data_IF_099099353478
#
_entry.id   IF_099099353478
#
_cell.length_a   1.000
_cell.length_b   1.000
_cell.length_c   1.000
_cell.angle_alpha   90.00
_cell.angle_beta   90.00
_cell.angle_gamma   90.00
#
_symmetry.space_group_name_H-M   'P 1'
#
loop_
_entity.id
_entity.type
_entity.pdbx_description
1 polymer ?
#
# COMPACT_ATOMS: atom_id res chain seq x y z
N UNK A 1 14.44 0.03 -12.82
CA UNK A 1 16.04 -0.79 -12.84
C UNK A 1 15.74 -2.13 -12.25
N UNK A 2 16.81 -3.00 -12.45
CA UNK A 2 17.09 -4.39 -12.53
C UNK A 2 18.63 -4.64 -12.34
N UNK A 3 18.87 -4.95 -11.21
CA UNK A 3 19.92 -5.66 -10.52
C UNK A 3 20.34 -6.95 -10.76
N UNK A 4 20.96 -7.94 -11.60
CA UNK A 4 21.79 -9.34 -10.98
C UNK A 4 23.35 -9.51 -11.12
N UNK A 5 23.57 -10.55 -10.33
CA UNK A 5 24.89 -11.20 -10.52
C UNK A 5 25.09 -12.48 -10.34
N UNK A 6 26.31 -12.82 -10.70
CA UNK A 6 26.48 -14.45 -10.77
C UNK A 6 28.00 -14.50 -10.42
N UNK A 7 28.37 -15.28 -9.74
CA UNK A 7 29.61 -15.65 -9.33
C UNK A 7 29.85 -17.50 -9.68
N UNK A 8 30.47 -17.90 -10.33
CA UNK A 8 31.16 -19.23 -9.85
C UNK A 8 32.38 -19.41 -9.32
N UNK A 9 32.76 -20.07 -8.31
CA UNK A 9 33.92 -20.83 -7.95
C UNK A 9 34.40 -22.24 -8.41
N UNK A 10 35.67 -22.58 -8.71
CA UNK A 10 36.35 -23.63 -9.40
C UNK A 10 37.05 -23.94 -8.12
N UNK A 11 37.22 -25.03 -7.36
CA UNK A 11 38.64 -25.20 -6.60
C UNK A 11 38.77 -27.12 -7.06
N UNK A 12 39.97 -27.67 -7.55
CA UNK A 12 40.63 -28.75 -7.67
C UNK A 12 41.86 -28.60 -6.68
N UNK A 13 41.83 -29.76 -5.76
CA UNK A 13 42.70 -29.98 -4.34
C UNK A 13 43.10 -31.02 -5.20
N UNK A 14 44.28 -30.96 -5.38
CA UNK A 14 45.51 -32.22 -5.52
C UNK A 14 46.46 -32.61 -4.26
N UNK A 15 46.55 -33.50 -4.05
CA UNK A 15 47.57 -33.70 -2.79
C UNK A 15 48.82 -32.53 -2.74
N UNK A 16 49.41 -32.72 -4.08
CA UNK A 16 50.77 -31.32 -3.74
C UNK A 16 50.11 -30.11 -5.14
N UNK A 17 49.23 -29.93 -5.85
CA UNK A 17 48.65 -28.95 -6.89
C UNK A 17 47.36 -28.96 -6.27
N UNK A 18 47.06 -27.60 -6.08
CA UNK A 18 45.69 -27.32 -6.18
C UNK A 18 45.36 -25.77 -7.15
N UNK A 19 44.35 -26.15 -7.92
CA UNK A 19 43.23 -25.04 -8.64
C UNK A 19 42.70 -24.28 -8.17
N UNK A 20 42.44 -22.90 -8.36
CA UNK A 20 41.54 -21.96 -8.15
C UNK A 20 41.41 -21.37 -8.80
N UNK A 21 40.03 -21.06 -9.56
CA UNK A 21 39.14 -20.04 -10.15
C UNK A 21 37.85 -19.72 -10.20
N UNK A 22 37.91 -18.32 -10.14
CA UNK A 22 36.52 -17.49 -9.78
C UNK A 22 36.54 -16.84 -11.27
N UNK A 23 34.96 -17.06 -11.67
CA UNK A 23 34.64 -15.69 -12.68
C UNK A 23 32.87 -15.29 -12.09
N UNK A 24 32.81 -14.12 -12.05
CA UNK A 24 31.57 -13.48 -12.02
C UNK A 24 31.22 -12.17 -12.70
N UNK A 25 30.13 -11.81 -12.32
CA UNK A 25 30.01 -10.20 -12.55
C UNK A 25 28.65 -9.30 -12.03
N UNK A 26 28.67 -8.60 -11.54
CA UNK A 26 27.23 -8.07 -11.10
C UNK A 26 26.54 -6.65 -12.06
N UNK A 27 25.42 -6.79 -12.71
CA UNK A 27 24.80 -5.73 -14.07
C UNK A 27 23.64 -4.94 -12.99
N UNK A 28 23.52 -3.77 -13.33
CA UNK A 28 22.86 -2.63 -13.28
C UNK A 28 22.18 -2.15 -14.20
N UNK A 29 20.86 -2.30 -14.78
CA UNK A 29 20.12 -1.97 -16.00
C UNK A 29 19.33 -1.02 -15.12
N UNK A 30 19.44 0.28 -15.88
CA UNK A 30 18.45 1.72 -16.49
C UNK A 30 17.67 1.42 -17.88
N UNK A 31 15.95 1.26 -17.22
CA UNK A 31 15.09 1.26 -18.85
C UNK A 31 14.80 2.61 -19.21
N UNK A 32 14.40 3.48 -17.86
CA UNK A 32 14.12 5.29 -18.65
C UNK A 32 14.66 6.29 -17.63
N UNK A 33 15.02 7.28 -18.40
CA UNK A 33 14.28 7.67 -19.73
C UNK A 33 15.58 6.62 -20.78
N UNK A 34 16.81 6.55 -20.66
CA UNK A 34 17.60 6.12 -21.54
C UNK A 34 17.78 4.56 -21.17
N UNK A 35 17.96 3.71 -22.18
CA UNK A 35 18.58 2.43 -22.03
C UNK A 35 19.90 2.60 -21.18
N UNK A 36 20.27 1.59 -20.08
CA UNK A 36 21.97 1.97 -19.67
C UNK A 36 22.04 0.76 -19.23
N UNK A 37 23.31 0.38 -19.10
CA UNK A 37 23.69 -0.72 -18.30
C UNK A 37 25.33 -0.45 -17.50
N UNK A 38 25.26 -0.57 -16.41
CA UNK A 38 26.66 -0.96 -15.72
C UNK A 38 26.40 -2.16 -15.27
N UNK A 39 27.74 -2.76 -15.98
CA UNK A 39 28.29 -4.83 -15.56
C UNK A 39 29.66 -4.61 -15.37
N UNK A 40 29.84 -4.81 -13.72
CA UNK A 40 31.43 -5.02 -13.50
C UNK A 40 31.47 -6.51 -13.64
N UNK A 41 32.72 -6.85 -14.23
CA UNK A 41 32.76 -8.15 -14.09
C UNK A 41 34.15 -8.68 -13.57
N UNK A 42 34.90 -9.85 -12.83
CA UNK A 42 35.86 -10.46 -12.71
C UNK A 42 35.80 -12.04 -13.07
N UNK A 43 37.36 -12.32 -13.38
CA UNK A 43 37.70 -13.69 -13.70
C UNK A 43 39.12 -13.93 -13.05
N UNK A 44 39.38 -14.79 -12.25
CA UNK A 44 40.67 -15.33 -11.69
C UNK A 44 41.14 -16.55 -11.83
N UNK A 45 42.29 -17.01 -12.49
CA UNK A 45 42.39 -18.68 -12.27
C UNK A 45 43.98 -18.25 -11.78
N UNK A 46 43.84 -19.38 -10.88
CA UNK A 46 45.08 -19.45 -10.08
C UNK A 46 45.73 -20.88 -9.60
N UNK A 47 46.65 -21.41 -10.19
CA UNK A 47 47.63 -22.88 -9.65
C UNK A 47 48.59 -22.82 -8.83
N UNK A 48 47.98 -23.36 -7.58
CA UNK A 48 49.39 -23.47 -6.86
C UNK A 48 49.90 -24.80 -6.12
N UNK A 49 51.64 -24.76 -6.15
CA UNK A 49 52.16 -25.84 -6.14
C UNK A 49 52.55 -26.15 -4.73
N UNK A 50 52.59 -26.83 -3.81
CA UNK A 50 53.28 -27.13 -2.34
C UNK A 50 52.75 -25.63 -1.26
N UNK A 51 51.67 -25.37 -1.48
CA UNK A 51 51.04 -24.02 -0.85
C UNK A 51 51.79 -22.67 -1.67
N UNK A 52 52.19 -22.57 -2.79
CA UNK A 52 53.18 -21.65 -3.40
C UNK A 52 52.43 -21.43 -4.70
N UNK A 53 52.04 -19.92 -4.82
CA UNK A 53 51.22 -19.89 -6.31
C UNK A 53 52.59 -19.62 -7.32
N UNK A 54 52.23 -20.75 -8.82
CA UNK A 54 53.03 -20.92 -9.28
C UNK A 54 53.02 -20.05 -10.74
N UNK A 55 51.17 -20.15 -10.98
CA UNK A 55 50.77 -19.51 -12.25
C UNK A 55 49.61 -18.78 -11.68
N UNK A 56 49.53 -17.30 -11.96
CA UNK A 56 48.00 -16.54 -11.53
C UNK A 56 47.52 -15.77 -12.84
N UNK A 57 46.07 -15.61 -13.27
CA UNK A 57 46.06 -14.62 -14.15
C UNK A 57 44.58 -14.40 -13.43
N UNK A 58 44.36 -13.35 -13.75
CA UNK A 58 43.08 -12.41 -13.05
C UNK A 58 42.92 -11.37 -14.40
N UNK A 59 41.43 -10.92 -14.03
CA UNK A 59 41.10 -9.50 -14.47
C UNK A 59 39.75 -9.38 -14.16
N UNK A 60 39.51 -7.90 -13.68
CA UNK A 60 38.47 -7.27 -13.16
C UNK A 60 38.25 -5.75 -14.13
N UNK A 61 37.28 -5.67 -14.21
CA UNK A 61 36.59 -4.11 -14.70
C UNK A 61 35.37 -3.76 -14.84
N UNK A 62 34.71 -2.98 -15.80
CA UNK A 62 33.50 -2.35 -16.04
C UNK A 62 33.36 -2.17 -17.29
N UNK A 63 32.28 -2.94 -18.07
CA UNK A 63 31.78 -2.58 -19.03
C UNK A 63 30.37 -1.79 -18.83
N UNK A 64 30.14 -0.70 -19.21
CA UNK A 64 29.07 0.35 -19.55
C UNK A 64 28.70 0.46 -21.27
N UNK A 65 27.39 0.85 -20.78
CA UNK A 65 26.58 0.84 -22.48
C UNK A 65 25.33 1.50 -22.29
N UNK A 66 24.40 0.82 -23.19
CA UNK A 66 24.29 0.93 -24.57
C UNK A 66 24.39 2.36 -25.36
N UNK A 67 24.99 2.95 -25.96
CA UNK A 67 25.34 4.10 -26.59
C UNK A 67 27.11 4.70 -26.80
N UNK A 68 27.48 5.26 -25.85
CA UNK A 68 28.93 5.18 -25.39
C UNK A 68 29.40 3.93 -24.72
N UNK A 69 29.81 3.39 -25.69
CA UNK A 69 30.80 1.86 -24.59
C UNK A 69 31.67 2.62 -24.21
N UNK A 70 31.86 1.86 -22.78
CA UNK A 70 33.36 2.11 -22.19
C UNK A 70 33.40 1.00 -21.21
N UNK A 71 34.56 0.12 -21.61
CA UNK A 71 35.60 -1.17 -20.93
C UNK A 71 36.51 -0.75 -20.61
N UNK A 72 36.64 -0.70 -18.92
CA UNK A 72 37.65 -0.22 -18.52
C UNK A 72 38.05 -1.12 -17.61
N UNK A 73 39.47 -1.88 -17.10
CA UNK A 73 40.11 -3.10 -16.04
C UNK A 73 41.72 -2.84 -15.68
N UNK A 74 41.53 -4.02 -15.17
CA UNK A 74 43.36 -4.01 -15.11
C UNK A 74 43.12 -5.59 -14.70
N UNK A 75 43.86 -6.05 -15.65
CA UNK A 75 44.80 -7.77 -15.80
C UNK A 75 45.37 -7.79 -14.98
N UNK A 76 45.63 -8.90 -14.41
CA UNK A 76 47.04 -9.10 -13.68
C UNK A 76 47.39 -10.49 -13.83
N UNK A 77 48.76 -10.49 -14.06
CA UNK A 77 49.61 -12.14 -14.27
C UNK A 77 50.26 -12.25 -13.68
N UNK A 78 50.75 -13.35 -12.95
CA UNK A 78 51.41 -13.83 -11.64
C UNK A 78 52.32 -15.09 -12.29
N UNK A 79 53.98 -14.77 -12.54
CA UNK A 79 54.29 -16.58 -13.23
C UNK A 79 55.42 -16.22 -12.02
N UNK A 80 55.15 -17.24 -10.95
CA UNK A 80 56.40 -17.63 -9.83
C UNK A 80 56.95 -16.08 -9.52
N UNK A 81 57.71 -15.13 -10.09
CA UNK A 81 58.95 -14.31 -9.56
C UNK A 81 58.49 -13.31 -10.29
N UNK A 82 58.04 -12.86 -11.31
CA UNK A 82 57.58 -12.23 -12.43
C UNK A 82 56.04 -11.93 -12.37
N UNK A 83 55.39 -10.65 -11.94
CA UNK A 83 54.21 -10.11 -11.84
C UNK A 83 53.70 -8.84 -13.15
N UNK A 84 52.71 -8.91 -13.75
CA UNK A 84 52.81 -7.71 -14.75
C UNK A 84 51.32 -7.68 -14.64
N UNK A 85 50.69 -6.08 -14.39
CA UNK A 85 49.94 -5.38 -14.13
C UNK A 85 49.12 -4.41 -15.29
N UNK A 86 48.86 -4.94 -16.58
CA UNK A 86 48.49 -4.14 -17.07
C UNK A 86 47.05 -3.40 -17.04
N UNK A 87 46.59 -2.13 -17.54
CA UNK A 87 45.33 -1.39 -17.03
C UNK A 87 44.93 -1.47 -18.73
N UNK A 88 43.58 -1.42 -19.19
CA UNK A 88 43.30 -0.65 -20.29
C UNK A 88 42.04 -0.08 -20.01
N UNK A 89 41.19 1.33 -21.10
CA UNK A 89 40.23 1.41 -20.66
C UNK A 89 40.05 2.65 -21.87
N UNK A 90 39.12 1.39 -22.53
CA UNK A 90 38.68 2.22 -23.77
C UNK A 90 37.31 2.15 -24.33
N UNK A 91 37.10 3.20 -25.07
CA UNK A 91 35.62 4.06 -25.08
C UNK A 91 35.15 4.24 -26.88
N UNK A 92 34.03 3.57 -27.21
CA UNK A 92 33.66 3.79 -28.25
C UNK A 92 32.11 3.59 -28.57
N UNK A 93 31.45 3.80 -29.85
CA UNK A 93 30.61 4.53 -30.36
C UNK A 93 29.71 5.81 -29.15
N UNK A 94 28.65 6.31 -29.43
CA UNK A 94 27.89 7.61 -29.47
C UNK A 94 26.55 7.80 -28.51
N UNK A 95 26.74 8.63 -27.51
CA UNK A 95 25.96 8.94 -26.22
C UNK A 95 25.13 8.98 -27.30
N UNK A 96 23.68 8.20 -27.56
CA UNK A 96 22.29 8.06 -28.14
C UNK A 96 21.83 9.66 -27.81
N UNK A 97 20.76 10.31 -28.81
CA UNK A 97 20.36 11.37 -28.77
C UNK A 97 19.37 11.53 -27.60
N UNK A 98 19.13 12.48 -26.67
CA UNK A 98 18.09 12.43 -25.85
C UNK A 98 17.14 12.25 -26.48
N UNK A 99 16.10 11.58 -26.24
CA UNK A 99 14.36 11.08 -26.76
C UNK A 99 13.91 12.63 -26.46
N UNK A 100 13.49 13.17 -27.10
CA UNK A 100 12.68 14.57 -27.07
C UNK A 100 11.46 14.19 -26.33
N UNK A 101 11.32 13.22 -25.32
CA UNK A 101 9.68 13.02 -24.30
C UNK A 101 9.88 13.85 -23.97
N UNK A 102 8.81 15.24 -24.21
CA UNK A 102 7.82 15.96 -23.87
C UNK A 102 7.01 16.16 -23.32
N UNK A 103 6.59 17.05 -22.24
CA UNK A 103 5.56 16.52 -21.09
C UNK A 103 5.20 17.84 -20.90
N UNK A 104 3.67 18.37 -21.40
CA UNK A 104 2.98 19.36 -20.82
C UNK A 104 2.39 19.43 -19.54
N UNK A 105 3.49 20.26 -19.13
CA UNK A 105 3.34 20.23 -17.33
C UNK A 105 1.76 21.01 -17.24
N UNK A 106 1.46 21.66 -18.00
CA UNK A 106 0.23 22.58 -17.73
C UNK A 106 -1.07 22.00 -18.17
N UNK A 107 -1.07 21.21 -18.95
CA UNK A 107 -2.35 19.80 -18.66
C UNK A 107 -2.24 19.29 -17.34
N UNK A 108 -1.30 18.33 -17.42
CA UNK A 108 -1.41 18.07 -15.65
C UNK A 108 -1.35 18.94 -14.68
N UNK A 109 -1.10 19.75 -14.64
CA UNK A 109 -1.75 20.58 -13.62
C UNK A 109 -3.09 21.15 -13.30
N UNK A 110 -4.03 21.35 -14.79
CA UNK A 110 -5.14 21.62 -15.31
C UNK A 110 -6.09 20.38 -14.65
N UNK A 111 -5.66 19.08 -15.05
CA UNK A 111 -6.34 17.83 -14.50
C UNK A 111 -6.25 17.82 -13.55
N UNK A 112 -5.13 17.95 -12.49
CA UNK A 112 -4.99 18.37 -11.13
C UNK A 112 -6.08 19.05 -10.34
N UNK A 113 -6.31 20.57 -10.73
CA UNK A 113 -6.74 21.50 -10.15
C UNK A 113 -8.28 20.89 -10.27
N UNK A 114 -8.73 20.20 -11.53
CA UNK A 114 -9.80 19.82 -11.50
C UNK A 114 -10.40 18.63 -10.93
N UNK A 115 -9.30 17.54 -10.24
CA UNK A 115 -9.79 16.05 -9.81
C UNK A 115 -10.07 16.54 -8.28
N UNK A 116 -11.53 16.28 -8.00
CA UNK A 116 -12.26 15.83 -6.85
C UNK A 116 -11.39 15.44 -5.54
N UNK A 117 -10.47 14.69 -5.89
CA UNK A 117 -9.51 14.06 -4.93
C UNK A 117 -8.80 15.39 -4.33
N UNK A 118 -8.23 16.22 -4.96
CA UNK A 118 -7.23 17.07 -4.64
C UNK A 118 -7.72 18.33 -3.70
N UNK A 119 -8.84 18.42 -3.70
CA UNK A 119 -9.97 19.16 -2.43
C UNK A 119 -10.08 18.34 -1.34
N UNK A 120 -9.51 19.20 -0.11
CA UNK A 120 -10.44 18.81 1.16
C UNK A 120 -11.12 19.91 2.02
N UNK A 121 -11.89 19.74 2.82
CA UNK A 121 -12.44 20.79 3.67
C UNK A 121 -11.81 19.76 5.12
N UNK A 122 -11.08 20.73 5.31
CA UNK A 122 -10.58 20.70 6.64
C UNK A 122 -10.77 21.62 7.66
N UNK A 123 -11.59 20.98 9.16
CA UNK A 123 -11.94 21.50 10.44
C UNK A 123 -11.01 22.49 10.95
N UNK A 124 -10.91 24.22 11.50
CA UNK A 124 -9.98 24.54 12.45
C UNK A 124 -9.90 23.48 13.36
N UNK A 125 -8.42 23.53 13.74
CA UNK A 125 -7.69 23.10 15.09
C UNK A 125 -8.46 23.38 16.14
N UNK A 126 -9.00 22.66 17.02
CA UNK A 126 -9.77 22.90 18.12
C UNK A 126 -11.38 23.43 18.05
N UNK A 127 -12.08 22.85 16.99
CA UNK A 127 -13.06 22.61 16.59
C UNK A 127 -13.91 21.26 16.83
N UNK A 128 -14.83 20.67 17.19
CA UNK A 128 -15.15 19.71 17.80
C UNK A 128 -16.28 19.76 16.26
N UNK A 129 -16.29 19.27 15.13
CA UNK A 129 -17.93 19.16 14.64
C UNK A 129 -19.05 18.77 14.88
N UNK A 130 -19.38 19.83 15.39
CA UNK A 130 -21.00 19.24 16.35
C UNK A 130 -21.72 18.33 15.60
N UNK A 131 -21.72 18.59 14.18
CA UNK A 131 -22.39 18.02 13.11
C UNK A 131 -21.88 17.40 12.32
N UNK A 132 -22.27 16.08 11.90
CA UNK A 132 -21.74 15.56 11.21
C UNK A 132 -22.85 15.37 9.52
N UNK A 133 -21.96 15.64 8.99
CA UNK A 133 -22.76 15.86 7.48
C UNK A 133 -22.93 14.30 7.24
N UNK A 134 -23.97 13.97 6.32
CA UNK A 134 -24.81 12.80 6.01
C UNK A 134 -24.13 13.21 4.29
N UNK A 135 -23.33 11.80 3.93
CA UNK A 135 -23.13 11.99 2.35
C UNK A 135 -24.27 11.37 1.79
N UNK A 136 -24.32 12.90 0.34
CA UNK A 136 -25.57 12.54 -0.42
C UNK A 136 -24.97 11.20 -1.47
N UNK A 137 -25.86 9.96 -1.50
CA UNK A 137 -25.32 9.33 -2.21
C UNK A 137 -24.84 9.45 -3.79
N UNK A 138 -25.22 10.41 -4.45
CA UNK A 138 -25.40 10.79 -5.88
C UNK A 138 -24.33 11.88 -6.00
N UNK A 139 -24.21 12.70 -5.27
CA UNK A 139 -23.04 13.45 -5.45
C UNK A 139 -21.53 13.04 -5.12
N UNK A 140 -21.03 13.50 -6.07
CA UNK A 140 -19.17 13.55 -6.46
C UNK A 140 -18.63 15.16 -5.80
N UNK A 141 -19.33 15.69 -5.36
CA UNK A 141 -19.39 17.04 -4.75
C UNK A 141 -18.41 17.32 -3.80
N UNK A 142 -16.91 17.81 -2.84
CA UNK A 142 -16.58 17.67 -1.77
C UNK A 142 -17.75 18.54 -0.86
N UNK A 143 -18.11 17.67 0.03
CA UNK A 143 -18.80 18.26 0.68
C UNK A 143 -18.11 19.00 1.88
N UNK A 144 -18.19 20.64 2.12
CA UNK A 144 -17.63 21.48 2.88
C UNK A 144 -18.57 21.68 4.18
N UNK A 145 -17.87 21.47 5.35
CA UNK A 145 -18.46 22.33 6.71
C UNK A 145 -18.77 23.63 6.58
N UNK A 146 -19.38 24.06 7.34
CA UNK A 146 -19.33 25.89 6.52
C UNK A 146 -18.27 26.36 7.07
N UNK A 147 -17.67 26.13 8.40
CA UNK A 147 -16.75 26.69 9.50
C UNK A 147 -14.78 25.74 8.59
N UNK A 148 -15.08 24.81 8.04
CA UNK A 148 -14.07 23.90 7.04
C UNK A 148 -13.21 24.91 5.94
N UNK A 149 -11.81 24.94 6.41
CA UNK A 149 -10.75 25.91 5.55
C UNK A 149 -11.20 24.68 4.38
N UNK A 150 -11.24 25.44 3.03
CA UNK A 150 -11.33 24.88 2.22
C UNK A 150 -9.38 24.76 1.11
N UNK A 151 -8.93 23.13 1.38
CA UNK A 151 -7.73 22.97 0.84
C UNK A 151 -7.92 22.39 -0.41
N UNK A 152 -6.99 23.42 -1.13
CA UNK A 152 -6.37 21.92 -2.50
C UNK A 152 -5.16 22.38 -2.91
N UNK A 153 -4.25 21.22 -2.47
CA UNK A 153 -3.14 20.62 -3.11
C UNK A 153 -2.58 19.77 -4.13
N UNK A 154 -2.09 20.09 -5.24
CA UNK A 154 -1.38 18.96 -6.15
C UNK A 154 -0.03 18.64 -5.96
N UNK A 155 0.39 17.10 -6.80
CA UNK A 155 1.32 16.53 -6.52
C UNK A 155 1.97 16.39 -7.50
N UNK A 156 1.41 17.59 -8.96
CA UNK A 156 2.88 17.27 -10.02
C UNK A 156 3.66 17.86 -10.41
N UNK A 157 3.60 19.34 -9.76
CA UNK A 157 4.33 20.48 -10.47
C UNK A 157 4.67 21.89 -8.83
N UNK A 158 5.65 22.30 -8.60
CA UNK A 158 6.05 23.29 -8.03
C UNK A 158 5.39 24.50 -8.33
N UNK A 159 4.83 25.23 -7.56
CA UNK A 159 4.11 26.93 -8.21
C UNK A 159 4.99 27.54 -8.01
N UNK A 160 4.68 28.71 -8.11
CA UNK A 160 5.68 30.06 -8.08
C UNK A 160 7.03 29.97 -8.26
N UNK A 161 7.33 29.32 -9.02
CA UNK A 161 8.85 28.88 -9.36
C UNK A 161 9.28 28.51 -11.18
N UNK A 162 9.83 28.79 -11.45
CA UNK A 162 10.78 28.41 -12.49
C UNK A 162 11.13 27.19 -12.94
N UNK A 163 10.63 25.90 -13.81
CA UNK A 163 10.80 24.49 -13.77
C UNK A 163 11.92 24.37 -15.20
N UNK A 164 12.78 24.46 -15.04
CA UNK A 164 13.89 23.26 -15.83
C UNK A 164 13.63 22.03 -16.49
N UNK A 165 12.94 21.20 -16.12
CA UNK A 165 12.73 20.24 -16.76
C UNK A 165 11.18 19.51 -15.90
N UNK A 166 10.83 18.57 -16.40
CA UNK A 166 9.55 17.57 -15.67
C UNK A 166 10.40 16.09 -15.93
N UNK A 167 10.21 15.68 -14.64
CA UNK A 167 11.11 14.21 -14.46
C UNK A 167 12.24 14.00 -15.38
N UNK A 168 11.94 13.17 -16.23
CA UNK A 168 13.10 13.42 -16.70
C UNK A 168 13.28 13.73 -18.71
N UNK A 169 11.95 14.00 -18.47
CA UNK A 169 11.61 14.83 -19.94
C UNK A 169 11.42 16.45 -20.06
N UNK A 170 11.07 16.72 -21.63
CA UNK A 170 11.49 18.51 -21.47
C UNK A 170 9.81 19.07 -21.51
N UNK A 171 10.01 20.16 -20.33
CA UNK A 171 8.22 20.86 -20.54
C UNK A 171 8.22 21.01 -21.73
N UNK A 172 7.14 20.86 -22.29
CA UNK A 172 6.31 21.52 -23.42
C UNK A 172 5.54 22.92 -23.28
N UNK A 173 5.74 23.84 -23.20
CA UNK A 173 5.03 25.22 -22.92
C UNK A 173 5.43 25.70 -21.76
N UNK A 174 4.81 26.52 -21.09
CA UNK A 174 4.70 27.19 -19.81
C UNK A 174 5.93 26.64 -18.64
N UNK A 175 7.03 27.33 -18.68
CA UNK A 175 7.23 26.71 -17.54
C UNK A 175 7.46 27.54 -15.99
N UNK A 176 6.52 28.24 -15.87
CA UNK A 176 5.95 28.80 -14.68
C UNK A 176 4.71 28.91 -14.12
N UNK A 177 4.15 28.29 -13.17
CA UNK A 177 2.66 28.60 -12.78
C UNK A 177 2.30 29.59 -11.59
N UNK A 178 2.63 30.33 -11.76
CA UNK A 178 2.08 31.00 -10.19
C UNK A 178 0.59 31.14 -9.79
N UNK A 179 0.46 30.91 -8.91
CA UNK A 179 -0.91 30.90 -8.02
C UNK A 179 -1.16 32.88 -7.62
N UNK A 180 -2.15 32.78 -8.30
CA UNK A 180 -2.44 34.72 -7.80
C UNK A 180 -3.53 34.63 -6.92
N UNK A 181 -4.84 34.18 -7.21
CA UNK A 181 -6.19 34.20 -6.38
C UNK A 181 -7.17 33.10 -6.49
N UNK A 182 -7.74 32.73 -5.38
CA UNK A 182 -8.56 31.79 -5.11
C UNK A 182 -9.97 32.64 -5.00
N UNK A 183 -10.85 31.99 -5.91
CA UNK A 183 -12.37 33.00 -5.71
C UNK A 183 -13.35 31.62 -5.23
N UNK A 184 -14.26 32.29 -4.40
CA UNK A 184 -15.47 31.18 -4.31
C UNK A 184 -16.25 31.99 -4.52
N UNK A 185 -17.56 31.65 -5.48
CA UNK A 185 -19.07 32.23 -6.15
C UNK A 185 -18.63 33.20 -6.70
N UNK A 186 -17.31 33.30 -7.61
CA UNK A 186 -16.77 34.33 -8.26
C UNK A 186 -16.13 35.92 -7.14
N UNK A 187 -16.62 35.50 -6.00
CA UNK A 187 -15.02 36.58 -4.93
C UNK A 187 -14.01 36.10 -4.75
N UNK A 188 -13.20 37.11 -4.48
CA UNK A 188 -11.97 36.76 -3.87
C UNK A 188 -12.37 36.41 -2.47
N UNK A 189 -11.38 35.63 -2.49
CA UNK A 189 -11.34 34.96 -0.67
C UNK A 189 -9.63 35.44 -0.32
N UNK A 190 -9.51 35.39 1.38
CA UNK A 190 -7.99 35.67 1.55
C UNK A 190 -7.43 34.47 1.34
N UNK A 191 -6.54 33.93 0.93
CA UNK A 191 -5.64 32.91 0.27
C UNK A 191 -4.29 32.45 0.96
N UNK A 192 -4.21 31.53 1.64
CA UNK A 192 -2.72 31.23 2.35
C UNK A 192 -1.70 29.90 1.58
N UNK A 193 -0.74 29.94 0.81
CA UNK A 193 -0.24 28.85 0.05
C UNK A 193 -0.02 28.03 0.77
N UNK A 194 -0.16 26.74 0.41
CA UNK A 194 0.27 25.23 0.88
C UNK A 194 1.41 24.57 0.49
N UNK A 195 2.19 24.42 1.02
CA UNK A 195 3.43 23.48 0.80
C UNK A 195 3.26 22.38 1.03
N UNK A 196 4.16 21.19 0.05
CA UNK A 196 3.68 19.59 0.03
C UNK A 196 5.44 19.57 -0.55
N UNK A 197 6.08 18.45 0.37
CA UNK A 197 7.72 18.05 0.08
C UNK A 197 7.36 16.97 -1.80
N UNK A 198 8.21 17.71 -2.39
CA UNK A 198 8.60 17.35 -3.87
C UNK A 198 9.98 16.99 -4.34
N UNK A 199 10.26 15.61 -4.91
CA UNK A 199 11.85 15.38 -5.80
C UNK A 199 12.40 17.07 -5.73
N UNK A 200 13.14 17.66 -5.61
CA UNK A 200 14.13 19.06 -6.61
C UNK A 200 14.48 18.23 -7.81
N UNK A 201 14.77 17.24 -7.91
CA UNK A 201 16.14 16.30 -9.25
C UNK A 201 14.64 16.22 -10.72
N UNK A 202 13.58 16.50 -10.07
CA UNK A 202 12.35 15.98 -10.62
C UNK A 202 12.01 17.48 -11.78
N UNK A 203 12.63 18.64 -11.07
CA UNK A 203 11.87 19.93 -11.58
C UNK A 203 13.02 20.90 -12.38
N UNK A 204 14.59 20.47 -11.78
CA UNK A 204 15.45 21.19 -11.53
C UNK A 204 16.79 20.59 -12.27
N UNK A 205 17.48 20.93 -13.46
CA UNK A 205 18.68 20.40 -13.94
C UNK A 205 20.00 20.52 -12.73
N UNK A 206 20.52 19.51 -11.49
CA UNK A 206 21.55 19.27 -10.95
C UNK A 206 22.25 18.71 -11.03
N UNK A 207 23.51 19.04 -10.89
CA UNK A 207 25.28 18.44 -11.06
C UNK A 207 25.32 17.21 -10.38
N UNK A 208 25.69 16.75 -10.32
CA UNK A 208 26.34 15.39 -9.45
C UNK A 208 26.68 15.39 -8.21
N UNK A 209 27.64 17.05 -8.48
CA UNK A 209 27.56 17.31 -7.05
C UNK A 209 26.75 17.75 -6.17
N UNK A 210 25.63 18.67 -6.83
CA UNK A 210 24.36 18.61 -5.93
C UNK A 210 23.35 17.88 -5.66
N UNK A 211 23.01 16.47 -6.53
CA UNK A 211 22.74 15.51 -6.07
C UNK A 211 22.65 14.79 -5.10
N UNK A 212 24.16 15.04 -4.82
CA UNK A 212 24.69 14.12 -3.59
C UNK A 212 24.75 15.21 -2.62
N UNK A 213 25.01 16.22 -1.95
CA UNK A 213 24.84 17.52 -1.91
C UNK A 213 24.04 18.22 -0.81
N UNK A 214 22.78 18.23 -2.15
CA UNK A 214 21.41 18.69 -1.47
C UNK A 214 20.71 17.99 -1.11
N UNK A 215 19.42 18.85 -0.58
CA UNK A 215 18.79 18.28 -0.19
C UNK A 215 17.67 17.00 -1.41
N UNK A 216 17.49 15.92 -1.75
CA UNK A 216 16.65 15.44 -2.24
C UNK A 216 15.31 15.65 -2.11
N UNK A 217 14.69 16.50 -1.36
CA UNK A 217 12.93 16.57 -1.30
C UNK A 217 13.32 17.78 -0.17
N UNK A 218 11.86 18.99 -0.89
CA UNK A 218 12.20 20.10 -0.68
C UNK A 218 10.89 20.82 -0.40
N UNK A 219 10.41 21.53 0.35
CA UNK A 219 8.74 21.60 0.46
C UNK A 219 8.95 22.89 -0.62
N UNK A 220 7.54 22.69 -1.31
CA UNK A 220 7.41 23.64 -2.27
C UNK A 220 6.14 24.36 -2.53
N UNK A 221 5.68 25.00 -2.79
CA UNK A 221 4.27 25.82 -2.67
C UNK A 221 3.35 24.93 -4.16
N UNK A 222 2.63 24.27 -3.44
CA UNK A 222 1.93 22.99 -4.67
C UNK A 222 0.30 23.59 -4.68
N UNK A 223 -0.30 24.49 -3.92
CA UNK A 223 -1.70 24.89 -3.93
C UNK A 223 -2.52 25.98 -2.74
N UNK A 224 -3.17 25.75 -2.33
CA UNK A 224 -4.08 27.22 -1.39
C UNK A 224 -4.82 26.37 -0.48
N UNK A 225 -4.82 27.07 0.86
CA UNK A 225 -6.36 27.65 1.93
C UNK A 225 -6.83 28.40 1.78
N UNK A 226 -7.88 28.23 1.88
CA UNK A 226 -8.77 29.89 2.28
C UNK A 226 -10.18 29.02 3.01
N UNK A 227 -10.43 30.07 3.97
CA UNK A 227 -11.78 29.69 4.85
C UNK A 227 -12.06 30.78 5.94
N UNK A 228 -12.73 30.59 7.14
CA UNK A 228 -12.96 31.38 8.19
C UNK A 228 -11.64 30.46 9.16
N UNK A 229 -10.64 30.32 9.72
CA UNK A 229 -10.27 30.16 10.32
C UNK A 229 -11.17 30.06 11.71
N UNK A 230 -12.24 30.53 11.88
CA UNK A 230 -12.50 31.27 13.62
C UNK A 230 -14.03 30.96 13.30
N UNK A 231 -15.14 31.61 14.37
CA UNK A 231 -16.58 31.97 13.83
C UNK A 231 -16.09 33.35 14.68
N UNK A 232 -16.69 34.31 13.78
CA UNK A 232 -17.33 35.98 14.03
C UNK A 232 -18.73 35.52 14.51
N UNK A 233 -19.17 35.55 15.93
CA UNK A 233 -20.27 35.67 16.55
C UNK A 233 -20.87 37.18 16.54
N UNK A 234 -21.83 37.55 16.42
CA UNK A 234 -22.20 38.98 16.15
C UNK A 234 -22.63 39.08 17.50
N UNK A 235 -22.01 40.21 18.10
CA UNK A 235 -22.20 40.70 19.38
C UNK A 235 -23.80 40.81 19.84
N UNK A 236 -24.63 40.80 18.74
CA UNK A 236 -25.99 40.85 18.66
C UNK A 236 -26.13 39.22 18.40
N UNK A 237 -26.62 38.78 19.86
CA UNK A 237 -27.64 37.70 20.02
C UNK A 237 -28.88 38.10 18.94
N UNK A 238 -29.45 36.97 18.40
CA UNK A 238 -31.15 36.81 18.14
C UNK A 238 -31.47 35.91 19.11
N UNK A 239 -32.86 36.22 19.76
CA UNK A 239 -33.33 35.00 20.66
C UNK A 239 -34.39 34.57 19.64
N UNK A 240 -33.86 33.06 18.95
CA UNK A 240 -34.17 32.46 18.34
C UNK A 240 -34.98 30.95 19.58
N UNK A 241 -36.46 30.69 19.32
CA UNK A 241 -36.65 29.76 19.47
C UNK A 241 -36.40 28.44 18.93
N UNK A 242 -35.45 28.02 19.53
CA UNK A 242 -34.64 26.29 18.81
C UNK A 242 -35.40 25.30 19.72
N UNK A 243 -36.71 24.87 19.07
CA UNK A 243 -37.33 23.40 19.83
C UNK A 243 -35.93 22.71 19.23
N UNK A 244 -35.23 21.35 20.21
CA UNK A 244 -35.07 20.76 19.86
C UNK A 244 -35.35 19.09 20.90
N UNK A 245 -35.15 17.73 19.75
CA UNK A 245 -35.96 16.76 21.02
C UNK A 245 -34.38 16.08 21.11
N UNK A 246 -34.48 15.45 21.76
CA UNK A 246 -33.32 14.97 22.25
C UNK A 246 -34.17 13.32 22.40
N UNK A 247 -33.56 12.17 21.40
CA UNK A 247 -33.76 11.33 21.57
C UNK A 247 -32.42 10.11 21.68
N UNK A 248 -33.17 9.98 23.21
CA UNK A 248 -32.24 8.80 23.85
C UNK A 248 -32.41 7.69 22.86
N UNK A 249 -31.02 7.03 22.11
CA UNK A 249 -30.99 5.40 21.53
C UNK A 249 -30.51 4.42 22.85
N UNK A 250 -31.22 4.18 23.71
CA UNK A 250 -30.58 3.28 24.73
C UNK A 250 -31.71 1.94 24.16
N UNK A 251 -30.82 1.18 24.50
CA UNK A 251 -31.64 -0.17 24.22
C UNK A 251 -32.04 -0.45 25.54
N UNK A 252 -33.51 -0.23 25.32
CA UNK A 252 -34.13 -0.46 27.07
C UNK A 252 -34.12 -1.95 27.05
N UNK A 253 -33.69 -2.31 27.72
CA UNK A 253 -33.81 -3.33 28.60
C UNK A 253 -35.37 -3.82 28.81
N UNK A 254 -36.30 -4.80 28.14
CA UNK A 254 -37.55 -4.91 28.73
C UNK A 254 -37.46 -5.02 29.94
N UNK A 255 -38.58 -3.61 30.49
CA UNK A 255 -39.58 -3.91 31.85
C UNK A 255 -39.67 -5.47 31.83
N UNK A 256 -39.87 -6.03 32.55
CA UNK A 256 -40.69 -7.13 33.13
C UNK A 256 -41.79 -8.15 32.31
N UNK A 257 -42.64 -6.81 32.38
CA UNK A 257 -44.09 -6.63 32.04
C UNK A 257 -43.98 -6.99 30.60
N UNK A 258 -42.94 -6.01 29.81
CA UNK A 258 -42.89 -6.01 28.72
C UNK A 258 -42.04 -6.95 28.02
N UNK A 259 -41.34 -7.84 28.50
CA UNK A 259 -40.71 -9.44 28.24
C UNK A 259 -41.35 -10.62 28.52
N UNK A 260 -42.81 -10.38 29.39
CA UNK A 260 -43.41 -11.52 29.43
C UNK A 260 -44.46 -11.43 28.18
N UNK A 261 -44.89 -10.14 28.19
CA UNK A 261 -45.78 -9.71 26.62
C UNK A 261 -45.32 -9.93 25.75
N UNK A 262 -43.44 -9.91 25.74
CA UNK A 262 -42.84 -10.15 24.36
C UNK A 262 -42.59 -11.43 24.08
N UNK A 263 -42.44 -12.22 25.56
CA UNK A 263 -42.67 -13.90 25.51
C UNK A 263 -43.67 -14.73 24.77
N UNK A 264 -45.18 -13.70 25.54
CA UNK A 264 -46.04 -14.33 24.95
C UNK A 264 -46.40 -14.20 22.96
N UNK A 265 -45.76 -13.12 22.69
CA UNK A 265 -46.19 -12.69 21.01
C UNK A 265 -44.92 -13.74 20.72
N UNK A 266 -43.65 -13.53 20.93
CA UNK A 266 -43.06 -14.58 20.44
C UNK A 266 -43.31 -15.83 20.56
N UNK A 267 -44.14 -16.48 21.72
CA UNK A 267 -44.56 -17.48 21.38
C UNK A 267 -45.68 -18.05 20.33
N UNK A 268 -46.68 -17.05 20.31
CA UNK A 268 -47.22 -17.16 19.30
C UNK A 268 -47.31 -17.10 17.96
N UNK A 269 -45.26 -16.54 18.02
CA UNK A 269 -45.01 -16.04 16.36
C UNK A 269 -44.75 -17.67 15.84
N UNK A 270 -45.09 -18.18 14.80
CA UNK A 270 -44.53 -18.89 13.86
C UNK A 270 -43.60 -18.84 13.42
N UNK A 271 -42.21 -19.90 13.00
CA UNK A 271 -41.36 -19.75 12.41
C UNK A 271 -41.42 -18.83 11.83
N UNK A 272 -42.60 -19.41 9.92
CA UNK A 272 -42.64 -18.78 9.14
C UNK A 272 -43.39 -17.12 9.35
N UNK A 273 -43.79 -16.53 10.19
CA UNK A 273 -44.34 -15.33 10.22
C UNK A 273 -42.95 -14.78 10.72
N UNK A 274 -42.40 -15.14 11.66
CA UNK A 274 -41.13 -14.67 12.21
C UNK A 274 -40.30 -14.28 10.65
N UNK A 275 -40.08 -15.45 9.84
CA UNK A 275 -39.32 -15.30 8.77
C UNK A 275 -40.09 -14.74 7.72
N UNK A 276 -41.59 -13.81 7.51
CA UNK A 276 -42.42 -12.94 6.74
C UNK A 276 -41.54 -11.80 7.29
N UNK A 277 -41.62 -11.15 8.57
CA UNK A 277 -41.58 -9.89 9.53
C UNK A 277 -39.95 -9.53 9.06
N UNK A 278 -39.01 -10.92 9.34
CA UNK A 278 -37.71 -10.69 9.32
C UNK A 278 -37.06 -10.01 7.94
N UNK A 279 -38.48 -10.60 6.94
CA UNK A 279 -37.81 -9.75 5.22
C UNK A 279 -38.36 -8.51 5.20
N UNK A 280 -39.50 -8.23 5.66
CA UNK A 280 -40.65 -6.77 5.81
C UNK A 280 -39.93 -6.19 6.75
N UNK A 281 -38.77 -6.44 7.32
CA UNK A 281 -38.58 -5.07 8.56
C UNK A 281 -37.55 -4.33 8.05
N UNK A 282 -36.84 -3.54 8.83
CA UNK A 282 -35.77 -2.08 8.00
C UNK A 282 -34.61 -2.69 7.51
N UNK A 283 -34.06 -4.05 8.46
CA UNK A 283 -32.51 -4.68 8.16
C UNK A 283 -33.28 -5.59 7.12
N UNK A 284 -34.39 -6.00 6.78
CA UNK A 284 -34.95 -6.84 5.72
C UNK A 284 -34.46 -6.64 4.40
N UNK A 285 -35.21 -5.41 4.12
CA UNK A 285 -35.22 -4.60 3.05
C UNK A 285 -33.62 -3.59 2.87
N UNK A 286 -33.31 -3.50 3.86
CA UNK A 286 -31.30 -3.07 2.69
C UNK A 286 -30.81 -3.71 2.34
N UNK A 287 -30.41 -2.98 1.41
CA UNK A 287 -29.46 -2.93 0.07
C UNK A 287 -28.25 -4.10 0.64
N UNK A 288 -27.95 -4.17 1.89
CA UNK A 288 -26.76 -4.82 2.29
C UNK A 288 -27.57 -6.40 2.60
N UNK A 289 -28.90 -6.46 2.81
CA UNK A 289 -29.23 -8.35 2.84
C UNK A 289 -29.18 -8.62 1.69
N UNK A 290 -28.97 -7.76 0.24
CA UNK A 290 -29.33 -8.54 -0.97
C UNK A 290 -28.21 -9.86 -1.24
N UNK A 291 -28.81 -11.04 -1.16
CA UNK A 291 -27.92 -12.04 -0.74
C UNK A 291 -27.45 -12.28 -2.20
N UNK A 292 -27.36 -11.71 -3.85
CA UNK A 292 -26.60 -11.59 -4.45
C UNK A 292 -25.40 -11.09 -4.75
N UNK A 293 -25.20 -9.92 -3.35
CA UNK A 293 -23.92 -9.26 -3.46
C UNK A 293 -22.90 -10.04 -2.55
N UNK A 294 -23.57 -11.10 -1.72
CA UNK A 294 -22.90 -11.93 -0.74
C UNK A 294 -22.47 -13.42 -1.41
N UNK A 295 -23.17 -13.57 -2.77
CA UNK A 295 -23.08 -14.60 -3.30
C UNK A 295 -21.26 -14.22 -3.73
N UNK A 296 -19.93 -15.14 -3.72
CA UNK A 296 -19.10 -15.10 -4.67
C UNK A 296 -19.75 -14.92 -6.05
N UNK A 297 -18.68 -14.54 -7.06
CA UNK A 297 -18.49 -14.83 -8.37
C UNK A 297 -18.47 -16.08 -8.66
N UNK A 298 -17.63 -17.01 -7.93
CA UNK A 298 -17.56 -18.37 -8.21
C UNK A 298 -18.17 -19.18 -6.99
N UNK A 299 -18.92 -20.04 -7.29
CA UNK A 299 -19.52 -21.24 -6.72
C UNK A 299 -18.42 -22.34 -7.03
N UNK A 300 -17.75 -22.34 -5.52
CA UNK A 300 -16.58 -24.13 -5.68
C UNK A 300 -17.66 -24.26 -4.63
N UNK A 301 -18.09 -25.89 -5.20
CA UNK A 301 -18.65 -26.54 -4.01
C UNK A 301 -17.60 -27.10 -3.07
N UNK A 302 -17.38 -26.59 -1.91
CA UNK A 302 -16.93 -27.20 -0.48
C UNK A 302 -17.76 -28.47 0.14
N UNK A 303 -17.38 -29.72 -0.38
CA UNK A 303 -17.27 -30.63 0.89
C UNK A 303 -16.48 -30.31 2.03
N UNK A 304 -17.51 -29.30 2.71
CA UNK A 304 -16.16 -29.94 4.37
C UNK A 304 -17.06 -30.98 4.85
N UNK A 305 -15.91 -32.06 5.21
CA UNK A 305 -16.20 -32.82 6.36
C UNK A 305 -16.38 -32.60 7.53
N UNK A 306 -17.04 -32.41 8.22
CA UNK A 306 -17.48 -32.25 9.55
C UNK A 306 -16.61 -32.67 10.35
N UNK A 307 -16.05 -32.50 11.52
CA UNK A 307 -15.39 -33.81 12.39
C UNK A 307 -16.58 -34.44 13.13
N UNK A 308 -16.71 -35.52 14.19
CA UNK A 308 -17.64 -36.06 14.33
C UNK A 308 -17.11 -35.47 15.88
N UNK A 309 -18.21 -35.33 16.78
CA UNK A 309 -17.98 -35.02 18.52
C UNK A 309 -18.77 -36.33 19.30
N UNK A 310 -17.63 -36.50 20.06
CA UNK A 310 -18.39 -37.44 21.27
C UNK A 310 -18.46 -36.90 22.77
N UNK A 311 -19.40 -37.02 22.93
CA UNK A 311 -18.90 -36.67 25.05
C UNK A 311 -18.74 -37.96 25.71
N UNK A 312 -18.01 -37.07 26.92
CA UNK A 312 -17.27 -38.01 27.65
C UNK A 312 -18.05 -37.84 29.16
N UNK A 313 -18.40 -38.66 29.83
CA UNK A 313 -18.32 -38.00 30.95
C UNK A 313 -16.97 -38.36 31.76
N UNK A 314 -16.28 -37.31 31.99
CA UNK A 314 -14.84 -37.23 32.92
C UNK A 314 -14.11 -37.63 33.62
N UNK A 315 -15.07 -38.76 34.46
CA UNK A 315 -15.52 -39.27 36.21
C UNK A 315 -15.30 -40.79 35.65
N UNK A 316 -15.60 -41.58 34.58
CA UNK A 316 -15.66 -42.43 34.03
C UNK A 316 -15.14 -42.77 32.90
N UNK A 317 -14.80 -41.99 31.88
CA UNK A 317 -14.57 -41.87 30.24
C UNK A 317 -15.70 -42.39 29.37
N UNK A 318 -16.50 -43.19 30.14
CA UNK A 318 -18.00 -43.93 29.48
C UNK A 318 -18.47 -42.74 28.57
N UNK A 319 -18.47 -42.88 27.02
CA UNK A 319 -19.66 -42.05 26.17
C UNK A 319 -20.37 -42.36 25.88
N UNK A 320 -20.65 -41.23 26.38
CA UNK A 320 -22.35 -40.17 26.12
C UNK A 320 -22.32 -40.42 24.63
N UNK A 321 -24.20 -40.95 24.73
CA UNK A 321 -24.62 -40.90 23.24
C UNK A 321 -25.16 -39.69 22.77
N UNK A 322 -24.32 -39.11 21.59
CA UNK A 322 -25.24 -38.18 20.91
C UNK A 322 -25.49 -38.41 19.93
N UNK A 323 -26.87 -38.09 19.39
CA UNK A 323 -27.48 -38.52 18.51
C UNK A 323 -27.00 -38.17 17.04
N UNK A 324 -27.12 -38.86 15.69
CA UNK A 324 -26.59 -38.79 14.77
C UNK A 324 -26.90 -37.29 13.81
N UNK A 325 -27.22 -37.11 14.21
CA UNK A 325 -27.59 -35.25 13.88
C UNK A 325 -27.13 -34.42 14.95
N UNK A 326 -26.58 -34.61 15.46
CA UNK A 326 -26.01 -33.82 16.68
C UNK A 326 -24.01 -34.01 16.88
N UNK A 327 -23.75 -35.03 16.39
CA UNK A 327 -22.46 -35.50 16.02
C UNK A 327 -21.69 -34.68 15.37
N UNK A 328 -22.25 -34.33 14.34
CA UNK A 328 -21.39 -33.12 13.16
C UNK A 328 -21.08 -31.61 13.94
N UNK A 329 -22.25 -30.94 14.60
CA UNK A 329 -22.84 -29.65 15.19
C UNK A 329 -22.48 -29.62 16.24
N UNK A 330 -21.51 -28.61 16.79
CA UNK A 330 -20.98 -28.43 17.70
C UNK A 330 -21.98 -28.06 18.77
N UNK A 331 -22.65 -26.86 18.13
CA UNK A 331 -23.56 -25.50 19.23
C UNK A 331 -24.99 -26.54 19.37
N UNK A 332 -24.67 -27.68 19.12
CA UNK A 332 -26.04 -28.73 19.22
C UNK A 332 -25.90 -29.75 20.16
N UNK A 333 -24.44 -30.25 19.59
CA UNK A 333 -23.84 -31.16 21.09
C UNK A 333 -23.48 -30.14 22.30
N UNK A 334 -23.28 -29.33 22.35
CA UNK A 334 -23.19 -28.29 23.49
C UNK A 334 -24.28 -28.35 24.32
N UNK A 335 -25.37 -27.64 23.51
CA UNK A 335 -26.76 -28.02 23.82
C UNK A 335 -27.18 -28.77 24.43
N UNK A 336 -26.90 -30.17 23.90
CA UNK A 336 -27.28 -31.29 24.63
C UNK A 336 -26.93 -31.94 25.65
N UNK A 337 -25.31 -31.44 26.13
CA UNK A 337 -24.53 -31.19 27.17
C UNK A 337 -25.06 -30.51 28.13
N UNK A 338 -25.85 -29.85 28.14
CA UNK A 338 -26.56 -28.35 28.89
C UNK A 338 -27.08 -28.73 29.50
N UNK A 339 -26.53 -28.75 31.22
CA UNK A 339 -27.00 -29.04 32.78
C UNK A 339 -26.68 -30.60 33.10
N UNK A 340 -25.76 -31.45 32.09
CA UNK A 340 -24.71 -32.07 32.85
C UNK A 340 -23.27 -31.87 33.25
N UNK A 341 -23.03 -31.85 34.64
CA UNK A 341 -22.42 -31.43 35.71
C UNK A 341 -20.78 -31.80 35.10
N UNK A 342 -20.38 -32.87 35.04
CA UNK A 342 -19.56 -33.93 34.48
C UNK A 342 -19.47 -34.52 33.17
N UNK A 343 -19.43 -33.36 31.99
CA UNK A 343 -19.31 -34.06 30.70
C UNK A 343 -18.47 -33.06 29.89
N UNK A 344 -17.31 -33.92 28.68
CA UNK A 344 -16.60 -32.98 27.66
C UNK A 344 -17.15 -33.39 26.63
N UNK A 345 -16.89 -32.51 25.20
CA UNK A 345 -16.98 -32.37 24.42
C UNK A 345 -15.56 -33.01 23.98
N UNK A 346 -15.47 -34.11 22.60
CA UNK A 346 -14.19 -34.55 22.52
C UNK A 346 -14.35 -34.77 21.18
N UNK A 347 -13.13 -34.30 19.78
CA UNK A 347 -13.24 -34.34 18.77
C UNK A 347 -13.21 -36.14 18.41
N UNK A 348 -13.52 -36.50 17.58
CA UNK A 348 -13.42 -38.63 17.44
C UNK A 348 -12.85 -38.09 16.03
N UNK A 349 -11.35 -38.10 16.69
CA UNK A 349 -10.08 -38.73 15.72
C UNK A 349 -9.25 -40.37 15.90
N UNK A 350 -10.21 -40.91 14.17
CA UNK A 350 -9.85 -42.20 14.00
C UNK A 350 -8.17 -42.31 14.07
N UNK A 351 -7.37 -42.81 14.51
CA UNK A 351 -6.20 -43.66 14.33
C UNK A 351 -6.14 -43.88 13.61
N UNK A 352 -5.50 -43.35 12.04
CA UNK A 352 -4.80 -44.27 11.02
C UNK A 352 -3.79 -44.87 12.07
N UNK A 353 -3.68 -46.31 12.09
CA UNK A 353 -2.64 -47.22 12.47
C UNK A 353 -1.81 -47.45 11.22
N UNK A 354 -0.45 -46.69 10.95
CA UNK A 354 0.24 -47.18 9.87
C UNK A 354 0.98 -48.26 10.13
N UNK A 355 0.22 -49.30 9.62
CA UNK A 355 1.20 -50.36 9.45
C UNK A 355 1.89 -50.81 8.04
#
# INVERSE_FOLDING_TARGET
>A
TIQFGAEVKLTVDLEVMSIEGVIGFDALIYYEPRFSFEAHYGASLTVKVLGETLLGVGVHGMLSGPGLWRCGGKAHFKLLLLEFNPTFDEQWGELPERTDASTSVRELLARDFSNPDNWSAVLPLGTDGLVTLGTEPESSATLAHPLALLRVAQKTAPLNLELEKFGETRIDGPRRFDLQQMTLAGKPVPTTVVKEPLARAAYFELSEEQRLTERCIESFDVGAVSGAGGYVVPTVGADADVSYSTHYLTRTEPDAEFALALADVLGALSRSMLQQMAKAGATGRSVLREKERLRPAQKRKLELTEPAFAALDVRTLARIQLGPEVVTNETRARQKLRGRKYSVLVEESELEEQS
#
